data_IF_534209807332
#
_entry.id   IF_534209807332
#
_cell.length_a   1.000
_cell.length_b   1.000
_cell.length_c   1.000
_cell.angle_alpha   90.00
_cell.angle_beta   90.00
_cell.angle_gamma   90.00
#
_symmetry.space_group_name_H-M   'P 1'
#
loop_
_entity.id
_entity.type
_entity.pdbx_description
1 polymer ?
#
# COMPACT_ATOMS: atom_id res chain seq x y z
N UNK A 1 -0.79 -24.00 -7.96
CA UNK A 1 0.03 -22.95 -7.37
C UNK A 1 0.14 -21.35 -7.89
N UNK A 2 0.70 -21.62 -9.53
CA UNK A 2 0.82 -20.86 -10.32
C UNK A 2 -0.60 -20.24 -10.90
N UNK A 3 -1.46 -20.47 -10.62
CA UNK A 3 -3.00 -20.01 -11.40
C UNK A 3 -3.39 -19.23 -10.11
N UNK A 4 -3.43 -19.40 -8.78
CA UNK A 4 -3.86 -18.30 -8.00
C UNK A 4 -3.21 -16.95 -7.66
N UNK A 5 -1.53 -17.17 -7.90
CA UNK A 5 -0.73 -15.78 -8.28
C UNK A 5 -1.52 -14.56 -9.35
N UNK A 6 -1.79 -15.72 -10.54
CA UNK A 6 -2.14 -14.98 -11.94
C UNK A 6 -3.53 -14.27 -11.32
N UNK A 7 -3.92 -14.97 -10.83
CA UNK A 7 -5.44 -14.69 -10.32
C UNK A 7 -5.53 -13.04 -9.52
N UNK A 8 -4.69 -13.46 -8.80
CA UNK A 8 -4.13 -12.23 -7.43
C UNK A 8 -3.51 -11.33 -8.54
N UNK A 9 -2.75 -10.89 -9.41
CA UNK A 9 -2.65 -9.95 -9.99
C UNK A 9 -3.53 -9.38 -11.38
N UNK A 10 -4.16 -9.96 -11.44
CA UNK A 10 -4.97 -9.51 -12.31
C UNK A 10 -6.44 -8.60 -11.83
N UNK A 11 -6.84 -9.48 -10.61
CA UNK A 11 -7.33 -8.66 -9.91
C UNK A 11 -6.98 -7.36 -8.95
N UNK A 12 -5.29 -7.37 -8.70
CA UNK A 12 -5.17 -6.12 -8.52
C UNK A 12 -5.47 -5.05 -9.54
N UNK A 13 -4.91 -5.36 -10.51
CA UNK A 13 -4.72 -4.83 -11.73
C UNK A 13 -6.55 -4.14 -12.18
N UNK A 14 -7.35 -5.31 -12.41
CA UNK A 14 -9.32 -4.59 -12.00
C UNK A 14 -9.21 -3.36 -11.19
N UNK A 15 -8.90 -4.12 -10.06
CA UNK A 15 -8.93 -2.78 -8.53
C UNK A 15 -8.04 -1.46 -9.32
N UNK A 16 -7.21 -1.50 -9.82
CA UNK A 16 -5.88 -0.52 -9.79
C UNK A 16 -7.03 0.55 -11.02
N UNK A 17 -7.27 -0.05 -12.00
CA UNK A 17 -8.60 0.56 -12.78
C UNK A 17 -9.59 1.24 -12.29
N UNK A 18 -10.05 0.66 -11.64
CA UNK A 18 -11.52 1.33 -10.29
C UNK A 18 -10.71 2.33 -9.71
N UNK A 19 -9.35 2.53 -9.05
CA UNK A 19 -8.88 3.76 -8.69
C UNK A 19 -8.51 4.35 -9.02
N UNK A 20 -8.49 4.23 -10.62
CA UNK A 20 -7.99 5.07 -11.66
C UNK A 20 -9.00 5.84 -11.97
N UNK A 21 -10.38 5.61 -12.06
CA UNK A 21 -11.76 5.92 -12.22
C UNK A 21 -12.06 6.72 -11.27
N UNK A 22 -11.53 6.55 -9.64
CA UNK A 22 -12.03 7.69 -8.97
C UNK A 22 -10.85 8.91 -8.65
N UNK A 23 -9.76 8.62 -9.18
CA UNK A 23 -9.06 10.06 -9.08
C UNK A 23 -9.34 10.80 -10.40
N UNK A 24 -10.01 10.44 -11.36
CA UNK A 24 -10.63 10.94 -12.64
C UNK A 24 -11.91 11.64 -12.16
N UNK A 25 -12.71 11.09 -11.11
CA UNK A 25 -13.84 11.68 -10.96
C UNK A 25 -13.15 13.19 -9.54
N UNK A 26 -12.67 12.85 -8.81
CA UNK A 26 -11.72 13.98 -7.99
C UNK A 26 -11.77 14.82 -8.80
N UNK A 27 -10.10 14.29 -9.54
CA UNK A 27 -9.93 15.07 -10.39
C UNK A 27 -11.00 16.73 -11.12
N UNK A 28 -12.07 15.85 -11.37
CA UNK A 28 -12.85 16.61 -12.54
C UNK A 28 -14.06 17.64 -11.38
N UNK A 29 -14.03 17.01 -9.78
CA UNK A 29 -14.85 17.70 -8.70
C UNK A 29 -13.77 19.11 -8.83
N UNK A 30 -12.03 18.38 -8.59
CA UNK A 30 -11.53 19.91 -8.21
C UNK A 30 -11.73 20.98 -8.84
N UNK A 31 -11.22 20.76 -10.87
CA UNK A 31 -11.21 21.12 -12.20
C UNK A 31 -12.48 22.03 -12.20
N UNK A 32 -13.69 21.91 -11.17
CA UNK A 32 -15.24 22.37 -11.49
C UNK A 32 -15.22 23.62 -10.15
N UNK A 33 -14.56 23.01 -9.15
CA UNK A 33 -14.49 23.79 -7.51
C UNK A 33 -13.35 25.09 -7.76
N UNK A 34 -12.43 24.71 -8.49
CA UNK A 34 -11.54 25.79 -8.50
C UNK A 34 -11.17 26.36 -9.64
N UNK A 35 -10.62 27.65 -9.83
CA UNK A 35 -10.20 28.22 -10.92
C UNK A 35 -9.27 27.79 -11.51
N UNK A 36 -8.48 26.33 -11.64
CA UNK A 36 -7.75 25.81 -12.22
C UNK A 36 -8.36 25.46 -13.28
N UNK A 37 -8.24 25.70 -14.52
CA UNK A 37 -8.67 25.10 -15.65
C UNK A 37 -7.49 23.67 -16.14
N UNK A 38 -6.48 23.57 -15.76
CA UNK A 38 -5.87 23.04 -16.31
C UNK A 38 -6.11 21.45 -15.42
N UNK A 39 -6.66 20.61 -16.24
CA UNK A 39 -6.85 18.96 -15.31
C UNK A 39 -6.17 18.53 -15.36
N UNK A 40 -4.97 18.59 -16.59
CA UNK A 40 -3.55 17.71 -16.46
C UNK A 40 -3.01 17.84 -15.16
N UNK A 41 -2.71 19.36 -14.68
CA UNK A 41 -1.89 19.65 -13.54
C UNK A 41 -2.64 19.10 -12.25
N UNK A 42 -3.58 18.88 -12.21
CA UNK A 42 -4.32 18.54 -10.99
C UNK A 42 -4.33 16.62 -10.99
N UNK A 43 -4.68 16.64 -12.33
CA UNK A 43 -4.46 14.68 -12.29
C UNK A 43 -3.20 13.96 -11.98
N UNK A 44 -2.15 15.17 -12.30
CA UNK A 44 -0.92 14.60 -12.20
C UNK A 44 -0.56 14.80 -10.49
N UNK A 45 -0.59 15.47 -10.09
CA UNK A 45 -0.71 16.09 -8.70
C UNK A 45 -1.28 14.98 -7.89
N UNK A 46 -2.79 14.49 -8.02
CA UNK A 46 -3.24 13.82 -7.52
C UNK A 46 -2.60 11.96 -7.22
N UNK A 47 -2.47 11.94 -8.56
CA UNK A 47 -1.46 10.83 -9.41
C UNK A 47 -0.43 10.64 -8.73
N UNK A 48 0.40 11.38 -8.09
CA UNK A 48 1.59 11.27 -7.39
C UNK A 48 0.99 11.06 -5.62
N UNK A 49 0.18 11.81 -5.23
CA UNK A 49 0.09 11.27 -4.09
C UNK A 49 -0.89 9.96 -3.53
N UNK A 50 -1.47 9.60 -4.75
CA UNK A 50 -1.92 8.10 -4.53
C UNK A 50 -0.50 7.54 -4.63
N UNK A 51 0.34 7.09 -5.28
CA UNK A 51 1.52 6.38 -5.47
C UNK A 51 2.39 6.90 -4.33
N UNK A 52 2.71 7.85 -3.47
CA UNK A 52 3.05 7.98 -2.08
C UNK A 52 2.14 7.36 -1.08
N UNK A 53 0.85 7.29 -0.61
CA UNK A 53 -0.03 6.60 -0.04
C UNK A 53 0.01 5.33 -0.28
N UNK A 54 0.26 4.82 -1.57
CA UNK A 54 0.41 3.24 -1.82
C UNK A 54 1.62 2.52 -1.29
N UNK A 55 3.04 3.78 -1.53
CA UNK A 55 4.03 3.17 -1.30
C UNK A 55 3.97 3.30 0.57
N UNK A 56 3.58 4.16 1.09
CA UNK A 56 3.35 3.91 2.55
C UNK A 56 2.46 2.98 3.07
N UNK A 57 1.61 2.93 2.84
CA UNK A 57 1.00 1.35 3.09
C UNK A 57 1.13 0.04 2.55
N UNK A 58 2.38 -0.04 2.12
CA UNK A 58 3.07 -1.07 1.55
C UNK A 58 3.69 -1.43 2.72
N UNK A 59 4.53 -0.38 3.72
CA UNK A 59 5.60 -0.43 4.86
C UNK A 59 4.65 -0.89 6.32
N UNK A 60 4.59 -2.20 5.87
CA UNK A 60 3.73 -3.79 6.72
C UNK A 60 4.65 -3.37 7.94
N UNK A 61 4.51 -3.17 9.17
CA UNK A 61 5.50 -3.05 10.63
C UNK A 61 6.17 -4.80 10.36
N UNK A 62 7.42 -4.02 10.76
CA UNK A 62 8.17 -5.83 10.87
C UNK A 62 8.35 -5.81 12.31
N UNK A 63 8.34 -7.33 12.96
CA UNK A 63 7.95 -7.20 14.26
C UNK A 63 9.88 -7.04 14.61
N UNK A 64 10.68 -7.30 13.72
CA UNK A 64 11.77 -7.23 13.44
C UNK A 64 12.84 -6.14 14.51
N UNK A 65 12.01 -4.77 14.49
CA UNK A 65 12.20 -4.13 15.45
C UNK A 65 11.93 -4.20 17.13
N UNK A 66 11.23 -4.88 17.65
CA UNK A 66 10.73 -5.51 19.02
C UNK A 66 12.28 -6.63 19.51
N UNK A 67 13.00 -7.17 18.48
CA UNK A 67 13.48 -8.35 19.00
C UNK A 67 14.69 -7.47 18.98
N UNK A 68 14.94 -6.34 18.38
CA UNK A 68 16.20 -5.42 18.85
C UNK A 68 16.38 -4.76 20.24
N UNK A 69 14.97 -4.71 20.60
CA UNK A 69 15.13 -3.96 21.91
C UNK A 69 15.62 -5.05 22.99
N UNK A 70 15.79 -6.16 22.73
CA UNK A 70 16.11 -7.17 23.53
C UNK A 70 18.07 -7.36 23.26
N UNK A 71 18.48 -6.70 22.44
CA UNK A 71 19.98 -6.79 22.26
C UNK A 71 20.48 -5.91 23.32
N UNK A 72 21.35 -6.69 24.63
CA UNK A 72 21.66 -5.53 25.85
C UNK A 72 21.64 -5.89 26.88
N UNK A 73 20.03 -6.76 27.25
CA UNK A 73 19.63 -6.73 28.55
C UNK A 73 20.41 -8.16 29.00
N UNK A 74 20.96 -8.32 30.51
CA UNK A 74 21.36 -9.51 30.65
C UNK A 74 20.75 -10.99 31.54
N UNK A 75 19.76 -10.37 31.98
CA UNK A 75 18.28 -10.94 32.40
C UNK A 75 17.94 -12.26 31.35
N UNK A 76 18.18 -13.72 31.71
CA UNK A 76 17.92 -14.79 30.16
C UNK A 76 16.27 -14.68 30.57
N UNK A 77 15.58 -14.55 31.54
CA UNK A 77 14.34 -15.02 31.68
C UNK A 77 13.21 -13.66 30.90
N UNK A 78 13.72 -12.60 31.03
CA UNK A 78 13.18 -11.40 30.08
C UNK A 78 13.71 -11.52 28.76
N UNK A 79 14.43 -11.71 28.41
CA UNK A 79 14.94 -12.54 26.66
C UNK A 79 14.28 -13.41 26.56
N UNK A 80 14.15 -14.45 27.21
CA UNK A 80 13.13 -15.67 26.81
C UNK A 80 11.53 -15.65 26.85
N UNK A 81 11.07 -14.47 27.64
CA UNK A 81 9.92 -14.11 27.83
C UNK A 81 9.23 -13.05 26.31
N UNK A 82 10.64 -12.09 26.08
CA UNK A 82 10.22 -11.39 24.64
C UNK A 82 10.12 -12.42 23.66
N UNK A 83 11.66 -13.04 23.79
CA UNK A 83 11.49 -14.36 22.38
C UNK A 83 9.82 -15.22 22.15
N UNK A 84 9.42 -15.28 23.53
CA UNK A 84 7.79 -15.83 23.16
C UNK A 84 7.19 -15.11 22.67
N UNK A 85 6.84 -13.94 23.41
CA UNK A 85 6.10 -13.04 22.83
C UNK A 85 6.57 -12.73 21.01
N UNK A 86 7.76 -12.65 20.42
CA UNK A 86 7.84 -12.24 19.27
C UNK A 86 7.58 -13.34 18.42
N UNK A 87 7.75 -14.70 18.80
CA UNK A 87 7.49 -15.79 18.48
C UNK A 87 5.70 -15.37 18.54
N UNK A 88 5.25 -15.70 19.58
CA UNK A 88 4.09 -15.60 19.46
C UNK A 88 3.04 -14.78 18.15
N UNK A 89 3.61 -13.09 18.31
CA UNK A 89 3.50 -12.36 17.24
C UNK A 89 3.80 -12.65 16.12
N UNK A 90 4.88 -13.49 15.66
CA UNK A 90 5.20 -14.16 14.34
C UNK A 90 3.81 -14.89 13.74
N UNK A 91 3.64 -16.08 14.94
CA UNK A 91 2.40 -17.27 14.51
C UNK A 91 1.47 -16.75 14.45
N UNK A 92 0.78 -14.73 14.74
CA UNK A 92 -0.41 -14.22 14.32
C UNK A 92 -0.11 -13.89 13.23
N UNK A 93 1.07 -13.12 13.35
CA UNK A 93 1.37 -12.85 11.65
C UNK A 93 0.97 -13.37 10.80
N UNK A 94 1.84 -14.50 10.69
CA UNK A 94 1.76 -15.61 9.68
C UNK A 94 0.52 -16.33 9.60
N UNK A 95 -0.61 -16.45 10.34
CA UNK A 95 -2.06 -16.71 10.15
C UNK A 95 -2.94 -15.40 10.11
N UNK A 96 -2.19 -14.11 9.68
CA UNK A 96 -3.30 -12.76 9.13
C UNK A 96 -3.42 -13.57 7.57
N UNK A 97 -4.26 -13.65 6.92
CA UNK A 97 -5.06 -13.66 5.35
C UNK A 97 -4.83 -12.16 5.22
N UNK A 98 -4.70 -10.97 5.73
CA UNK A 98 -4.73 -9.82 5.75
C UNK A 98 -3.10 -9.19 4.83
N UNK A 99 -1.59 -10.05 4.76
CA UNK A 99 -1.27 -9.33 4.26
C UNK A 99 -1.57 -9.56 2.38
N UNK A 100 -1.85 -10.72 2.14
CA UNK A 100 -1.98 -10.54 0.86
C UNK A 100 -3.15 -9.52 -0.01
N UNK A 101 -4.34 -9.05 0.67
CA UNK A 101 -5.02 -8.82 0.60
C UNK A 101 -4.98 -6.82 0.37
N UNK A 102 -4.18 -6.64 1.86
CA UNK A 102 -3.69 -5.71 1.61
C UNK A 102 -2.19 -5.27 0.99
N UNK A 103 -0.93 -6.15 0.19
CA UNK A 103 -0.57 -6.04 -0.85
C UNK A 103 -1.26 -5.87 -1.71
N UNK A 104 -2.53 -6.50 -2.34
CA UNK A 104 -2.89 -6.63 -3.82
C UNK A 104 -3.84 -5.03 -3.82
N UNK A 105 -3.88 -4.53 -2.39
CA UNK A 105 -4.78 -3.36 -2.61
C UNK A 105 -3.52 -1.93 -2.72
N UNK A 106 -2.42 -2.16 -2.01
CA UNK A 106 -1.21 -1.07 -1.84
C UNK A 106 -0.64 -1.29 -3.73
N UNK A 107 -0.20 -2.16 -3.85
CA UNK A 107 0.27 -2.31 -5.63
C UNK A 107 -1.30 -1.92 -6.45
N UNK A 108 -2.52 -2.30 -6.41
CA UNK A 108 -3.88 -1.40 -7.05
C UNK A 108 -3.85 -0.37 -6.63
N UNK A 109 -3.18 0.37 -5.71
CA UNK A 109 -3.22 2.35 -5.76
C UNK A 109 -2.22 2.38 -6.66
N UNK A 110 -0.82 1.82 -6.24
CA UNK A 110 0.36 2.32 -7.21
C UNK A 110 -0.42 2.27 -8.44
N UNK A 111 -0.53 1.28 -8.68
CA UNK A 111 -1.09 1.05 -10.19
C UNK A 111 -1.87 1.99 -10.85
N UNK A 112 -3.07 2.42 -9.77
CA UNK A 112 -4.32 3.46 -10.56
C UNK A 112 -3.29 4.97 -10.44
N UNK A 113 -2.38 5.28 -9.52
CA UNK A 113 -1.57 6.69 -9.64
C UNK A 113 -0.82 6.72 -10.86
N UNK A 114 -0.02 5.81 -10.69
CA UNK A 114 0.78 5.44 -12.54
C UNK A 114 -0.22 5.84 -13.69
N UNK A 115 -1.14 5.17 -13.69
CA UNK A 115 -2.09 5.33 -14.98
C UNK A 115 -2.42 6.61 -14.63
N UNK A 116 -2.94 7.49 -13.92
CA UNK A 116 -3.44 8.51 -13.67
C UNK A 116 -2.38 9.80 -14.01
N UNK A 117 -0.74 10.00 -13.64
CA UNK A 117 0.14 10.66 -13.69
C UNK A 117 0.62 10.56 -15.19
N UNK A 118 0.69 8.90 -15.36
CA UNK A 118 0.93 9.02 -16.91
C UNK A 118 -0.07 9.56 -17.85
N UNK A 119 -1.23 9.40 -17.87
CA UNK A 119 -2.24 10.06 -18.87
C UNK A 119 -2.05 11.33 -19.05
N UNK A 120 -1.59 12.19 -17.95
CA UNK A 120 -1.47 13.40 -18.22
C UNK A 120 -0.19 14.02 -19.49
N UNK A 121 0.59 13.33 -19.73
CA UNK A 121 1.65 12.98 -20.43
C UNK A 121 1.26 13.15 -21.73
N UNK A 122 -0.53 12.38 -21.59
CA UNK A 122 -1.21 12.00 -23.33
C UNK A 122 -2.30 13.05 -23.61
N UNK A 123 -2.81 13.93 -22.92
CA UNK A 123 -3.59 15.02 -22.70
C UNK A 123 -2.66 15.74 -22.78
#
# INVERSE_FOLDING_TARGET
MKDNRINLVIKSFLWGIAWFGVAVLIGFIITKVTAYKNFENILFIEGIILVFVGIFASISGDPMGLSMQGLGQNSAQYSASANLEVTKMEREKSNRKLDVALAVSTFSLILGGVFSAGLTFII
#
